data_IF_709938158546
#
_entry.id   IF_709938158546
#
_cell.length_a   1.000
_cell.length_b   1.000
_cell.length_c   1.000
_cell.angle_alpha   90.00
_cell.angle_beta   90.00
_cell.angle_gamma   90.00
#
_symmetry.space_group_name_H-M   'P 1'
#
loop_
_entity.id
_entity.type
_entity.pdbx_description
1 polymer ?
#
# COMPACT_ATOMS: atom_id res chain seq x y z
N UNK A 1 18.34 -20.93 18.78
CA UNK A 1 18.30 -22.26 17.64
C UNK A 1 17.52 -23.79 18.53
N UNK A 2 16.13 -22.94 18.92
CA UNK A 2 15.41 -24.36 19.16
C UNK A 2 15.26 -24.55 18.20
N UNK A 3 15.07 -25.88 17.78
CA UNK A 3 14.45 -26.52 16.36
C UNK A 3 13.01 -27.09 16.43
N UNK A 4 12.16 -26.62 15.50
CA UNK A 4 10.67 -26.82 15.68
C UNK A 4 10.42 -28.16 16.02
N UNK A 5 11.18 -29.26 16.24
CA UNK A 5 10.52 -30.78 16.60
C UNK A 5 11.22 -31.00 18.20
N UNK A 6 11.82 -29.54 18.70
CA UNK A 6 11.81 -29.51 20.05
C UNK A 6 10.91 -28.69 20.84
N UNK A 7 9.60 -28.26 20.61
CA UNK A 7 8.90 -27.11 20.47
C UNK A 7 7.17 -28.59 20.70
N UNK A 8 7.42 -29.36 19.41
CA UNK A 8 6.26 -30.22 19.85
C UNK A 8 6.35 -31.01 20.95
N UNK A 9 7.49 -31.38 21.28
CA UNK A 9 7.44 -32.61 22.42
C UNK A 9 7.39 -31.90 23.25
N UNK A 10 7.64 -30.69 24.26
CA UNK A 10 7.34 -30.00 24.51
C UNK A 10 5.76 -29.18 25.28
N UNK A 11 5.01 -29.07 23.93
CA UNK A 11 3.58 -28.74 23.94
C UNK A 11 2.89 -30.07 24.00
N UNK A 12 3.22 -31.43 23.69
CA UNK A 12 2.58 -32.15 23.75
C UNK A 12 2.73 -33.11 25.65
N UNK A 13 4.21 -33.16 25.86
CA UNK A 13 4.47 -33.34 27.69
C UNK A 13 3.43 -32.19 28.46
N UNK A 14 3.24 -30.81 28.22
CA UNK A 14 2.37 -29.84 28.86
C UNK A 14 1.46 -30.18 28.52
N UNK A 15 0.35 -30.43 27.63
CA UNK A 15 -0.95 -31.02 27.48
C UNK A 15 -1.03 -32.14 28.53
N UNK A 16 -0.79 -33.12 28.10
CA UNK A 16 -0.54 -34.27 28.96
C UNK A 16 -0.46 -34.08 30.61
N UNK A 17 0.19 -33.04 30.83
CA UNK A 17 0.68 -32.57 32.50
C UNK A 17 -0.91 -31.32 32.81
N UNK A 18 -1.73 -31.27 32.26
CA UNK A 18 -2.79 -30.25 32.56
C UNK A 18 -4.10 -30.69 32.39
N UNK A 19 -3.94 -31.97 32.29
CA UNK A 19 -5.19 -32.97 31.95
C UNK A 19 -5.63 -34.04 33.69
N UNK A 20 -4.42 -34.02 34.17
CA UNK A 20 -4.28 -34.58 35.26
C UNK A 20 -4.84 -34.21 36.53
N UNK A 21 -5.22 -32.79 36.48
CA UNK A 21 -5.75 -31.48 37.35
C UNK A 21 -6.72 -31.00 37.69
N UNK A 22 -8.02 -32.04 37.21
CA UNK A 22 -9.23 -31.75 36.97
C UNK A 22 -10.14 -32.75 37.50
N UNK A 23 -9.50 -33.65 38.60
CA UNK A 23 -10.86 -34.28 39.53
C UNK A 23 -10.58 -34.08 40.61
N UNK A 24 -11.28 -33.33 40.65
CA UNK A 24 -11.84 -32.88 42.46
C UNK A 24 -12.62 -33.87 42.66
N UNK A 25 -12.26 -34.54 44.31
CA UNK A 25 -13.06 -35.55 45.13
C UNK A 25 -14.41 -34.79 45.63
N UNK A 26 -15.27 -35.95 45.62
CA UNK A 26 -16.12 -35.02 46.42
C UNK A 26 -16.05 -35.04 48.16
N UNK A 27 -16.44 -34.10 49.07
CA UNK A 27 -16.21 -34.41 50.41
C UNK A 27 -17.12 -35.26 51.08
N UNK A 28 -16.66 -35.75 51.86
CA UNK A 28 -16.98 -36.82 53.42
C UNK A 28 -16.97 -36.05 54.18
N UNK A 29 -18.47 -35.53 55.11
CA UNK A 29 -18.53 -35.13 56.50
C UNK A 29 -18.63 -35.05 57.51
N UNK A 30 -16.96 -34.99 58.19
CA UNK A 30 -16.73 -35.26 59.51
C UNK A 30 -15.52 -34.72 60.13
N UNK A 31 -15.56 -33.60 60.43
CA UNK A 31 -14.93 -33.55 61.87
C UNK A 31 -14.48 -31.80 61.75
N UNK A 32 -15.44 -30.65 62.35
CA UNK A 32 -15.55 -29.42 62.65
C UNK A 32 -14.39 -29.64 63.74
N UNK A 33 -13.80 -28.42 64.03
CA UNK A 33 -12.85 -27.43 64.54
C UNK A 33 -11.50 -28.09 64.96
N UNK A 34 -10.64 -27.46 64.11
CA UNK A 34 -9.12 -27.26 64.40
C UNK A 34 -8.46 -26.59 63.32
N UNK A 35 -8.78 -26.66 62.06
CA UNK A 35 -7.90 -26.44 60.70
C UNK A 35 -8.26 -24.94 60.40
N UNK A 36 -8.84 -23.54 60.78
CA UNK A 36 -9.08 -22.44 60.28
C UNK A 36 -7.85 -21.93 59.78
N UNK A 37 -7.17 -22.54 60.52
CA UNK A 37 -5.49 -21.69 59.90
C UNK A 37 -4.48 -22.06 58.93
N UNK A 38 -4.97 -23.26 58.67
CA UNK A 38 -4.17 -24.53 57.73
C UNK A 38 -4.74 -24.68 56.26
N UNK A 39 -6.01 -24.65 56.77
CA UNK A 39 -6.71 -24.20 55.27
C UNK A 39 -6.84 -23.25 54.62
N UNK A 40 -6.56 -22.03 54.97
CA UNK A 40 -6.59 -20.52 54.43
C UNK A 40 -5.06 -20.41 53.56
N UNK A 41 -3.92 -21.31 54.79
CA UNK A 41 -2.79 -21.33 53.98
C UNK A 41 -2.61 -22.10 52.77
N UNK A 42 -3.17 -23.38 52.50
CA UNK A 42 -3.37 -24.47 51.64
C UNK A 42 -3.92 -24.07 50.64
N UNK A 43 -5.26 -23.45 50.35
CA UNK A 43 -5.75 -22.40 49.44
C UNK A 43 -5.21 -21.14 48.67
N UNK A 44 -4.06 -20.35 49.86
CA UNK A 44 -3.56 -19.45 49.62
C UNK A 44 -2.38 -19.99 48.77
N UNK A 45 -1.70 -20.99 49.26
CA UNK A 45 -0.58 -22.17 48.17
C UNK A 45 -0.69 -22.20 46.80
N UNK A 46 -2.01 -22.80 46.61
CA UNK A 46 -3.16 -23.96 45.49
C UNK A 46 -3.29 -22.53 44.41
N UNK A 47 -3.94 -21.50 44.99
CA UNK A 47 -4.37 -19.91 44.40
C UNK A 47 -2.44 -19.41 43.77
N UNK A 48 -1.91 -19.56 44.26
CA UNK A 48 -0.35 -19.15 44.24
C UNK A 48 0.35 -19.64 42.71
N UNK A 49 -0.08 -21.30 42.75
CA UNK A 49 0.48 -21.99 42.24
C UNK A 49 -0.40 -21.66 40.37
N UNK A 50 -1.80 -21.81 40.99
CA UNK A 50 -2.35 -21.87 39.72
C UNK A 50 -2.16 -20.24 39.13
N UNK A 51 -2.23 -19.68 39.75
CA UNK A 51 -2.17 -17.88 39.30
C UNK A 51 -0.22 -17.94 38.80
N UNK A 52 0.91 -18.55 39.02
CA UNK A 52 1.83 -18.88 38.34
C UNK A 52 2.06 -19.84 37.19
N UNK A 53 1.13 -20.56 37.22
CA UNK A 53 0.96 -21.02 36.01
C UNK A 53 0.10 -21.22 34.93
N UNK A 54 -0.88 -19.70 35.26
CA UNK A 54 -1.20 -18.86 33.87
C UNK A 54 -0.36 -17.92 33.70
N UNK A 55 0.55 -17.13 34.47
CA UNK A 55 1.54 -15.86 33.94
C UNK A 55 2.94 -17.21 33.41
N UNK A 56 3.29 -18.64 33.85
CA UNK A 56 4.08 -18.99 32.87
C UNK A 56 3.41 -19.29 31.53
N UNK A 57 2.48 -19.73 31.23
CA UNK A 57 1.47 -19.84 30.09
C UNK A 57 1.30 -18.84 28.87
N UNK A 58 1.37 -17.56 29.60
CA UNK A 58 1.39 -16.66 29.30
C UNK A 58 2.43 -15.97 28.62
N UNK A 59 3.03 -16.37 29.38
CA UNK A 59 4.86 -15.43 29.01
C UNK A 59 5.60 -16.76 27.90
N UNK A 60 5.09 -17.62 28.08
CA UNK A 60 5.39 -18.64 26.52
C UNK A 60 4.47 -18.31 25.34
N UNK A 61 3.59 -17.85 25.37
CA UNK A 61 2.40 -17.02 24.76
C UNK A 61 3.06 -16.07 23.89
N UNK A 62 3.95 -14.87 24.91
CA UNK A 62 4.31 -13.72 24.41
C UNK A 62 4.97 -14.19 23.97
N UNK A 63 6.26 -14.78 24.03
CA UNK A 63 7.90 -15.20 23.45
C UNK A 63 7.46 -15.73 22.34
N UNK A 64 6.30 -16.63 21.84
CA UNK A 64 6.13 -17.23 20.76
C UNK A 64 5.84 -16.21 19.68
N UNK A 65 4.76 -15.17 20.48
CA UNK A 65 4.39 -14.02 19.76
C UNK A 65 5.30 -13.23 19.10
N UNK A 66 6.28 -12.86 20.13
CA UNK A 66 7.48 -12.13 19.63
C UNK A 66 8.21 -12.97 18.70
N UNK A 67 8.67 -14.06 18.81
CA UNK A 67 9.44 -15.05 17.55
C UNK A 67 8.88 -15.08 16.33
N UNK A 68 7.68 -15.47 16.58
CA UNK A 68 6.57 -15.50 14.98
C UNK A 68 7.00 -13.45 14.18
N UNK A 69 6.85 -12.93 14.88
CA UNK A 69 6.57 -10.96 14.52
C UNK A 69 8.16 -10.77 14.12
N UNK A 70 9.38 -11.38 14.78
CA UNK A 70 10.62 -11.24 14.56
C UNK A 70 11.11 -12.08 13.24
N UNK A 71 10.61 -13.31 13.11
CA UNK A 71 11.13 -14.05 12.54
C UNK A 71 10.18 -13.53 10.44
N UNK A 72 9.38 -12.95 10.83
CA UNK A 72 8.31 -12.26 9.56
C UNK A 72 9.35 -10.96 9.18
N UNK A 73 10.11 -10.08 10.10
CA UNK A 73 10.83 -9.07 9.77
C UNK A 73 12.34 -9.46 8.93
N UNK A 74 12.56 -8.95 7.81
CA UNK A 74 13.27 -8.95 7.39
C UNK A 74 14.17 -7.68 7.71
N UNK A 75 15.59 -8.06 8.16
CA UNK A 75 16.86 -7.04 8.70
C UNK A 75 17.13 -6.04 7.63
N UNK A 76 17.40 -6.72 6.04
CA UNK A 76 17.55 -5.91 5.05
C UNK A 76 16.23 -4.72 4.49
N UNK A 77 14.84 -5.02 5.03
CA UNK A 77 14.29 -4.25 4.46
C UNK A 77 14.18 -2.83 4.27
N UNK A 78 14.81 -2.36 5.24
CA UNK A 78 14.90 -0.75 5.78
C UNK A 78 15.85 -0.04 4.62
N UNK A 79 16.91 -1.07 4.39
CA UNK A 79 18.01 -0.57 3.85
C UNK A 79 17.72 -0.79 2.20
N UNK A 80 16.88 -1.55 1.69
CA UNK A 80 15.98 -1.65 0.67
C UNK A 80 15.24 -0.34 0.48
N UNK A 81 14.32 -0.26 1.33
CA UNK A 81 13.32 1.41 0.95
C UNK A 81 14.26 2.24 1.10
N UNK A 82 14.95 2.26 1.62
CA UNK A 82 15.99 3.84 1.95
C UNK A 82 16.66 3.77 0.45
N UNK A 83 17.21 2.65 0.35
CA UNK A 83 17.91 2.46 -1.82
C UNK A 83 16.68 2.99 -2.80
N UNK A 84 15.95 2.58 -2.28
CA UNK A 84 14.90 3.07 -2.99
C UNK A 84 14.42 4.52 -2.81
N UNK A 85 14.12 5.05 -2.00
CA UNK A 85 14.08 6.39 -1.84
C UNK A 85 14.69 7.24 -2.31
N UNK A 86 16.11 6.78 -1.58
CA UNK A 86 17.46 7.74 -1.97
C UNK A 86 17.20 7.97 -3.88
N UNK A 87 16.62 6.76 -4.74
CA UNK A 87 17.12 6.75 -5.97
C UNK A 87 15.65 7.11 -6.66
N UNK A 88 14.27 7.36 -5.96
CA UNK A 88 13.40 7.90 -6.75
C UNK A 88 13.12 9.12 -6.75
N UNK A 89 13.52 9.72 -5.08
CA UNK A 89 13.69 11.28 -4.74
C UNK A 89 15.47 11.18 -4.31
N UNK A 90 16.13 11.34 -5.20
CA UNK A 90 17.26 11.99 -4.07
C UNK A 90 17.60 13.17 -3.45
N UNK A 91 16.21 13.92 -4.45
CA UNK A 91 16.39 15.40 -2.97
C UNK A 91 15.19 15.60 -2.48
N UNK A 92 14.86 14.63 -2.05
CA UNK A 92 13.04 14.68 -1.42
C UNK A 92 12.22 15.88 -1.63
N UNK A 93 12.14 16.19 -3.10
CA UNK A 93 12.12 17.36 -3.87
C UNK A 93 10.18 16.68 -3.78
N UNK A 94 9.99 15.64 -3.60
CA UNK A 94 8.28 15.14 -4.27
C UNK A 94 7.46 15.99 -3.22
N UNK A 95 7.86 16.23 -1.82
CA UNK A 95 7.19 16.77 -1.04
C UNK A 95 7.12 18.04 -1.11
N UNK A 96 7.49 18.74 -2.20
CA UNK A 96 7.63 20.38 -2.47
C UNK A 96 6.80 20.77 -3.72
N UNK A 97 6.56 19.70 -4.57
CA UNK A 97 6.30 19.76 -5.81
C UNK A 97 4.77 20.43 -5.66
N UNK A 98 3.91 21.24 -6.03
CA UNK A 98 2.88 21.99 -6.21
C UNK A 98 2.30 21.85 -7.59
N UNK A 99 3.21 21.74 -8.78
CA UNK A 99 1.86 21.94 -10.31
C UNK A 99 2.08 20.28 -10.83
N UNK A 100 1.38 20.40 -11.47
CA UNK A 100 1.12 18.88 -12.26
C UNK A 100 2.40 18.55 -12.90
N UNK A 101 2.88 19.79 -13.69
CA UNK A 101 4.14 20.18 -14.77
C UNK A 101 5.33 19.33 -13.62
N UNK A 102 5.92 19.90 -12.57
CA UNK A 102 6.44 19.40 -11.75
C UNK A 102 6.45 18.10 -11.44
N UNK A 103 4.75 17.64 -11.54
CA UNK A 103 4.96 15.88 -10.82
C UNK A 103 5.09 14.81 -12.66
N UNK A 104 4.67 15.77 -14.02
CA UNK A 104 4.99 14.73 -15.01
C UNK A 104 6.82 15.05 -14.92
N UNK A 105 7.47 16.23 -14.73
CA UNK A 105 9.21 16.64 -14.73
C UNK A 105 9.52 15.56 -13.83
N UNK A 106 9.36 15.56 -12.92
CA UNK A 106 10.05 14.17 -12.03
C UNK A 106 9.43 13.00 -12.17
N UNK A 107 8.43 12.67 -12.99
CA UNK A 107 8.03 11.11 -13.11
C UNK A 107 9.02 11.45 -14.07
N UNK A 108 9.34 12.09 -15.64
CA UNK A 108 10.57 11.73 -16.21
C UNK A 108 11.86 12.08 -16.19
N UNK A 109 12.19 12.74 -15.21
CA UNK A 109 13.28 12.87 -14.70
C UNK A 109 14.04 12.19 -13.86
N UNK A 110 13.53 11.66 -13.17
CA UNK A 110 13.80 10.76 -11.51
C UNK A 110 12.69 9.70 -11.57
N UNK A 111 12.04 9.45 -12.09
CA UNK A 111 10.60 7.65 -11.69
C UNK A 111 11.86 7.03 -12.90
N UNK A 112 11.23 7.79 -14.14
CA UNK A 112 11.89 6.65 -15.04
C UNK A 112 12.80 6.62 -15.77
N UNK A 113 13.86 7.32 -15.05
CA UNK A 113 15.61 6.70 -15.60
C UNK A 113 15.90 5.51 -14.56
N UNK A 114 15.33 6.10 -13.26
CA UNK A 114 15.14 4.97 -12.01
C UNK A 114 14.89 3.07 -12.75
N UNK A 115 13.83 3.13 -13.39
CA UNK A 115 13.05 1.83 -12.93
C UNK A 115 13.44 1.54 -14.46
N UNK A 116 13.93 2.31 -15.49
CA UNK A 116 14.17 1.89 -16.81
C UNK A 116 15.44 1.86 -17.60
N UNK A 117 16.55 0.84 -16.78
CA UNK A 117 18.19 1.05 -17.27
C UNK A 117 18.05 0.59 -18.86
N UNK A 118 19.12 1.67 -19.20
CA UNK A 118 19.56 1.37 -20.17
C UNK A 118 21.18 0.94 -20.63
N UNK A 119 22.14 1.03 -19.78
CA UNK A 119 23.17 1.25 -19.78
C UNK A 119 23.58 -0.10 -18.99
N UNK A 120 24.90 -0.69 -19.55
CA UNK A 120 25.51 -1.43 -18.76
C UNK A 120 26.46 -0.84 -17.49
N UNK A 121 26.91 -1.93 -16.69
CA UNK A 121 28.41 -1.52 -16.07
C UNK A 121 28.94 -1.32 -17.00
N UNK A 122 29.09 -1.84 -17.92
CA UNK A 122 30.08 -1.38 -18.76
C UNK A 122 29.77 -0.24 -19.86
N UNK A 123 28.93 0.46 -19.83
CA UNK A 123 28.76 1.72 -20.69
C UNK A 123 28.49 0.35 -22.00
N UNK A 124 27.97 -0.29 -22.36
CA UNK A 124 27.55 -1.04 -23.07
C UNK A 124 25.65 -0.45 -23.44
N UNK A 125 25.00 -0.66 -24.36
CA UNK A 125 23.38 -0.12 -24.31
C UNK A 125 23.21 -1.90 -23.92
N UNK A 126 21.59 -1.85 -23.41
CA UNK A 126 21.21 -2.94 -22.72
C UNK A 126 19.83 -3.38 -24.09
N UNK A 127 20.49 -4.44 -24.78
CA UNK A 127 19.74 -4.70 -26.12
C UNK A 127 18.38 -4.91 -25.42
N UNK A 128 18.26 -5.51 -25.00
CA UNK A 128 16.79 -6.21 -24.62
C UNK A 128 16.48 -6.49 -22.88
N UNK A 129 16.52 -5.06 -22.05
CA UNK A 129 15.78 -5.22 -20.97
C UNK A 129 14.89 -4.36 -20.63
N UNK A 130 13.87 -4.31 -21.17
CA UNK A 130 12.60 -3.32 -21.22
C UNK A 130 11.94 -3.27 -19.20
N UNK A 131 13.13 -4.47 -18.73
CA UNK A 131 12.49 -4.86 -17.10
C UNK A 131 13.72 -4.00 -16.05
N UNK A 132 14.47 -4.18 -16.51
CA UNK A 132 16.08 -3.94 -15.61
C UNK A 132 15.80 -2.74 -15.09
N UNK A 133 16.00 -2.74 -13.65
CA UNK A 133 16.30 -0.97 -13.10
C UNK A 133 17.73 -0.21 -13.63
N UNK A 134 17.67 1.04 -13.50
CA UNK A 134 18.71 1.66 -13.41
C UNK A 134 20.46 1.11 -12.24
N UNK A 135 19.65 0.29 -11.14
CA UNK A 135 20.84 -0.13 -10.61
C UNK A 135 21.79 -1.99 -11.16
N UNK A 136 21.00 -1.77 -11.61
CA UNK A 136 21.37 -3.29 -12.66
C UNK A 136 20.60 -4.74 -11.29
N UNK A 137 20.45 -4.23 -10.18
CA UNK A 137 20.19 -5.33 -9.35
C UNK A 137 18.79 -5.56 -8.96
N UNK A 138 17.74 -4.53 -9.76
CA UNK A 138 16.37 -5.16 -9.44
C UNK A 138 15.77 -5.11 -10.75
N UNK A 139 14.45 -6.04 -10.86
CA UNK A 139 13.34 -6.09 -12.02
C UNK A 139 11.92 -5.29 -11.98
N UNK A 140 11.37 -4.61 -12.73
CA UNK A 140 10.49 -4.10 -12.88
C UNK A 140 9.07 -5.28 -12.92
N UNK A 141 8.70 -5.76 -12.20
CA UNK A 141 7.24 -6.22 -12.35
C UNK A 141 5.79 -5.69 -13.23
N UNK A 142 6.14 -5.91 -14.57
CA UNK A 142 5.10 -5.32 -15.39
C UNK A 142 5.00 -4.28 -15.77
N UNK A 143 3.81 -3.63 -16.12
CA UNK A 143 4.03 -1.77 -16.78
C UNK A 143 4.33 -0.90 -15.22
N UNK A 144 4.52 -0.09 -15.36
CA UNK A 144 4.51 1.49 -14.03
C UNK A 144 2.97 1.55 -14.72
N UNK A 145 2.02 2.08 -13.51
CA UNK A 145 0.85 2.23 -13.87
C UNK A 145 0.37 3.57 -13.61
N UNK A 146 -0.07 4.61 -14.06
CA UNK A 146 -0.63 6.33 -13.48
C UNK A 146 -2.08 5.92 -13.72
N UNK A 147 -2.88 6.26 -12.59
CA UNK A 147 -4.17 5.93 -12.43
C UNK A 147 -4.61 7.52 -11.51
N UNK A 148 -5.72 7.83 -12.11
CA UNK A 148 -6.55 8.99 -11.54
C UNK A 148 -7.80 9.22 -11.17
N UNK A 149 -8.30 9.80 -10.00
CA UNK A 149 -9.47 9.86 -9.86
C UNK A 149 -10.03 11.55 -10.00
N UNK A 150 -11.15 11.44 -10.64
CA UNK A 150 -12.03 13.04 -10.61
C UNK A 150 -12.83 12.86 -9.99
N UNK A 151 -13.51 13.93 -10.40
CA UNK A 151 -15.04 14.32 -9.83
C UNK A 151 -15.78 14.80 -10.60
N UNK A 152 -17.14 14.21 -10.72
CA UNK A 152 -17.86 14.46 -11.76
C UNK A 152 -18.22 16.67 -11.70
N UNK A 153 -18.39 16.69 -13.00
CA UNK A 153 -18.33 17.95 -13.83
C UNK A 153 -19.57 18.98 -13.14
N UNK A 154 -19.99 18.35 -12.30
CA UNK A 154 -21.60 18.37 -11.84
C UNK A 154 -21.54 20.01 -10.85
N UNK A 155 -22.24 21.24 -11.23
CA UNK A 155 -21.71 22.56 -10.80
C UNK A 155 -21.76 22.00 -8.80
N UNK A 156 -21.51 22.10 -8.21
CA UNK A 156 -21.69 22.39 -6.63
C UNK A 156 -22.49 24.02 -6.40
N UNK A 157 -23.31 23.52 -4.88
CA UNK A 157 -24.64 24.46 -4.67
C UNK A 157 -23.48 25.84 -4.42
N UNK A 158 -23.44 26.57 -4.90
CA UNK A 158 -23.05 27.92 -4.97
C UNK A 158 -24.04 29.00 -3.88
N UNK A 159 -23.00 29.33 -3.20
CA UNK A 159 -24.47 30.65 -2.52
C UNK A 159 -24.92 31.44 -3.17
N UNK A 160 -25.87 31.64 -3.21
CA UNK A 160 -27.15 32.89 -4.10
C UNK A 160 -26.10 33.85 -4.26
N UNK A 161 -25.45 34.92 -3.16
CA UNK A 161 -24.36 35.85 -3.41
C UNK A 161 -23.75 35.57 -4.51
N UNK A 162 -23.03 34.95 -4.86
CA UNK A 162 -22.01 34.37 -5.68
C UNK A 162 -22.54 34.27 -7.39
N UNK A 163 -23.77 33.27 -7.52
CA UNK A 163 -24.08 33.76 -8.66
C UNK A 163 -23.83 34.39 -9.58
N UNK A 164 -23.59 36.01 -9.56
CA UNK A 164 -23.71 36.82 -10.34
C UNK A 164 -21.97 36.77 -10.61
N UNK A 165 -21.20 36.56 -10.10
CA UNK A 165 -19.68 36.62 -10.37
C UNK A 165 -19.69 35.35 -11.07
N UNK A 166 -20.22 34.38 -11.41
CA UNK A 166 -20.11 33.02 -11.93
C UNK A 166 -18.58 32.32 -11.15
N UNK A 167 -18.80 32.32 -10.27
CA UNK A 167 -17.68 32.30 -9.37
C UNK A 167 -17.73 30.47 -9.88
N UNK A 168 -16.74 29.82 -10.57
CA UNK A 168 -16.62 28.08 -10.89
C UNK A 168 -16.23 27.55 -9.30
N UNK A 169 -17.30 26.83 -9.21
CA UNK A 169 -17.46 26.12 -7.93
C UNK A 169 -16.91 23.96 -8.33
N UNK A 170 -15.47 24.03 -7.78
CA UNK A 170 -15.23 22.31 -8.26
C UNK A 170 -15.29 22.09 -6.58
N UNK A 171 -16.09 20.75 -5.84
CA UNK A 171 -16.35 20.22 -5.41
C UNK A 171 -14.86 19.58 -4.64
N UNK A 172 -15.46 19.18 -3.16
CA UNK A 172 -14.24 18.19 -2.01
C UNK A 172 -14.09 16.97 -2.59
N UNK A 173 -13.36 16.31 -2.10
CA UNK A 173 -13.52 14.71 -2.59
C UNK A 173 -14.36 14.59 -1.66
N UNK A 174 -15.34 13.28 -2.45
CA UNK A 174 -16.61 12.47 -1.66
C UNK A 174 -16.20 11.11 -2.27
N UNK A 175 -16.08 9.80 -1.21
CA UNK A 175 -16.27 8.67 -1.52
C UNK A 175 -17.54 8.72 -2.69
N UNK A 176 -18.69 8.90 -2.63
CA UNK A 176 -19.98 9.40 -3.21
C UNK A 176 -19.58 9.96 -4.72
N UNK A 177 -19.15 10.98 -4.70
CA UNK A 177 -19.34 12.16 -6.14
C UNK A 177 -18.13 11.53 -6.88
N UNK A 178 -18.34 10.80 -7.42
CA UNK A 178 -17.62 10.00 -8.51
C UNK A 178 -17.63 10.09 -9.98
N UNK A 179 -16.89 10.86 -10.97
CA UNK A 179 -16.95 10.84 -12.23
C UNK A 179 -17.13 9.05 -12.89
N UNK A 180 -17.79 8.63 -13.45
CA UNK A 180 -18.01 7.46 -14.07
C UNK A 180 -18.50 7.10 -15.68
N UNK A 181 -18.22 8.31 -16.20
CA UNK A 181 -18.54 8.18 -17.39
C UNK A 181 -17.02 7.47 -18.26
N UNK A 182 -17.40 7.27 -19.38
CA UNK A 182 -16.81 7.37 -20.59
C UNK A 182 -16.21 8.10 -21.32
N UNK A 183 -14.83 9.22 -21.70
CA UNK A 183 -14.09 10.23 -22.12
C UNK A 183 -13.28 9.87 -23.33
N UNK A 184 -13.54 10.62 -24.35
CA UNK A 184 -12.34 10.54 -25.63
C UNK A 184 -11.26 11.92 -24.94
N UNK A 185 -10.28 11.65 -25.52
CA UNK A 185 -9.12 12.44 -25.71
C UNK A 185 -9.74 14.17 -25.05
N UNK A 186 -9.06 14.33 -24.07
CA UNK A 186 -9.19 16.27 -23.56
C UNK A 186 -10.67 16.37 -22.10
N UNK A 187 -11.08 14.79 -22.28
CA UNK A 187 -12.17 14.61 -21.16
C UNK A 187 -13.26 15.45 -22.10
N UNK A 188 -13.40 15.13 -23.54
CA UNK A 188 -14.69 15.48 -24.19
C UNK A 188 -15.52 14.00 -24.14
N UNK A 189 -17.35 14.20 -24.34
CA UNK A 189 -17.80 13.25 -24.15
C UNK A 189 -17.67 12.18 -25.58
N UNK A 190 -17.73 11.28 -25.36
CA UNK A 190 -18.20 10.09 -26.36
C UNK A 190 -19.49 10.56 -27.56
N UNK A 191 -19.39 10.76 -28.19
CA UNK A 191 -20.70 10.83 -29.27
C UNK A 191 -20.92 9.69 -29.74
N UNK A 192 -22.11 9.12 -29.68
CA UNK A 192 -22.40 8.00 -30.29
C UNK A 192 -22.36 7.40 -31.34
N UNK A 193 -21.74 8.05 -32.21
CA UNK A 193 -21.45 8.00 -33.72
C UNK A 193 -19.77 7.52 -34.07
N UNK A 194 -18.82 7.32 -32.22
CA UNK A 194 -17.87 7.79 -32.82
C UNK A 194 -17.05 6.69 -31.61
N UNK A 195 -17.49 5.64 -31.83
CA UNK A 195 -16.96 4.35 -31.05
C UNK A 195 -15.77 3.78 -31.68
N UNK A 196 -14.65 4.10 -31.14
CA UNK A 196 -13.13 3.57 -31.77
C UNK A 196 -13.34 2.04 -30.75
N UNK A 197 -13.28 1.17 -30.98
CA UNK A 197 -13.07 0.03 -30.81
C UNK A 197 -11.81 -0.30 -30.88
N UNK A 198 -10.47 0.15 -30.57
CA UNK A 198 -9.53 -0.37 -30.47
C UNK A 198 -9.12 -1.33 -28.76
N UNK A 199 -8.83 -2.15 -29.05
CA UNK A 199 -9.12 -3.43 -27.98
C UNK A 199 -7.99 -3.37 -26.95
N UNK A 200 -7.62 -1.98 -26.73
CA UNK A 200 -6.44 -1.37 -25.68
C UNK A 200 -7.25 -0.97 -24.92
N UNK A 201 -7.36 -0.76 -23.12
CA UNK A 201 -8.13 -0.06 -22.64
C UNK A 201 -7.99 1.46 -22.65
N UNK A 202 -8.32 2.66 -22.77
CA UNK A 202 -8.04 3.85 -23.11
C UNK A 202 -8.06 4.78 -21.83
N UNK A 203 -6.73 5.45 -21.40
CA UNK A 203 -6.60 6.65 -20.64
C UNK A 203 -8.30 7.16 -20.03
N UNK A 204 -9.29 7.18 -21.24
CA UNK A 204 -9.69 8.12 -21.21
C UNK A 204 -11.44 6.97 -20.35
N UNK A 205 -11.00 6.10 -20.14
CA UNK A 205 -12.32 5.03 -19.93
C UNK A 205 -11.93 4.49 -18.51
N UNK A 206 -12.84 4.55 -17.76
CA UNK A 206 -13.74 4.53 -16.23
C UNK A 206 -13.22 3.34 -16.11
N UNK A 207 -12.29 2.62 -15.39
CA UNK A 207 -11.98 1.39 -15.00
C UNK A 207 -12.48 1.19 -13.18
N UNK A 208 -13.37 -0.34 -13.35
CA UNK A 208 -14.04 -0.38 -12.16
C UNK A 208 -13.25 -1.09 -11.34
N UNK A 209 -13.28 -0.82 -9.86
CA UNK A 209 -12.89 -1.53 -8.64
C UNK A 209 -12.55 -2.74 -8.80
N UNK A 210 -13.91 -3.39 -9.34
CA UNK A 210 -13.56 -5.21 -9.82
C UNK A 210 -12.75 -5.53 -11.38
N UNK A 211 -12.59 -5.09 -11.51
CA UNK A 211 -11.86 -4.61 -13.29
C UNK A 211 -10.30 -4.64 -12.89
N UNK A 212 -9.98 -3.61 -11.76
CA UNK A 212 -8.51 -3.62 -11.59
C UNK A 212 -8.52 -4.28 -10.47
N UNK A 213 -8.97 -4.95 -9.71
CA UNK A 213 -8.59 -5.88 -8.35
C UNK A 213 -7.88 -4.73 -6.92
N UNK A 214 -7.94 -5.56 -5.86
CA UNK A 214 -6.99 -4.69 -4.95
C UNK A 214 -8.06 -3.75 -4.12
N UNK A 215 -7.14 -2.91 -2.91
CA UNK A 215 -7.79 -2.42 -2.22
C UNK A 215 -7.78 -0.97 -2.14
N UNK A 216 -8.75 -0.13 -1.29
CA UNK A 216 -9.19 0.85 -1.32
C UNK A 216 -7.27 1.96 -1.14
N UNK A 217 -6.86 2.78 -1.21
CA UNK A 217 -5.40 3.32 -1.16
C UNK A 217 -5.94 4.63 0.12
N UNK A 218 -5.55 4.53 1.03
CA UNK A 218 -5.53 6.20 2.17
C UNK A 218 -4.73 7.15 1.82
N UNK A 219 -4.80 8.15 1.64
CA UNK A 219 -4.09 9.52 1.38
C UNK A 219 -4.07 10.43 2.42
N UNK A 220 -3.84 11.48 2.40
CA UNK A 220 -3.50 12.35 3.14
C UNK A 220 -5.38 13.44 3.12
N UNK A 221 -5.99 13.42 2.39
CA UNK A 221 -6.99 14.03 1.49
C UNK A 221 -8.45 13.07 1.77
N UNK A 222 -8.10 12.20 1.69
CA UNK A 222 -9.41 11.00 1.99
C UNK A 222 -8.71 9.80 1.47
N UNK A 223 -9.77 8.86 1.34
CA UNK A 223 -10.05 7.52 1.17
C UNK A 223 -9.88 7.01 -0.29
N UNK A 224 -9.32 6.61 -1.26
CA UNK A 224 -9.73 6.40 -2.99
C UNK A 224 -9.74 4.89 -2.93
N UNK A 225 -11.04 4.59 -3.33
CA UNK A 225 -11.28 3.24 -3.86
C UNK A 225 -10.27 2.84 -4.94
N UNK A 226 -10.31 1.82 -4.99
CA UNK A 226 -9.22 1.15 -6.17
C UNK A 226 -9.94 1.08 -7.53
N UNK A 227 -9.55 1.67 -8.53
CA UNK A 227 -10.43 2.37 -9.70
C UNK A 227 -10.23 3.39 -10.40
N UNK A 228 -10.84 3.86 -11.27
CA UNK A 228 -10.94 5.77 -12.35
C UNK A 228 -9.88 5.47 -13.05
N UNK A 229 -9.40 6.47 -14.21
CA UNK A 229 -8.75 6.66 -15.20
C UNK A 229 -7.38 6.14 -15.30
N UNK A 230 -7.13 5.06 -15.65
CA UNK A 230 -5.90 3.72 -15.84
C UNK A 230 -4.65 4.28 -17.15
N UNK A 231 -3.68 4.61 -17.15
CA UNK A 231 -2.81 4.25 -18.41
C UNK A 231 -1.75 3.15 -17.60
N UNK A 232 -1.52 2.27 -18.12
CA UNK A 232 -0.10 1.10 -18.15
C UNK A 232 0.65 1.89 -18.85
N UNK A 233 2.39 2.16 -18.62
CA UNK A 233 2.81 3.10 -19.43
C UNK A 233 3.96 1.41 -19.52
N UNK A 234 3.89 0.73 -20.52
CA UNK A 234 4.51 -0.41 -21.25
C UNK A 234 5.71 -0.06 -22.08
N UNK A 235 6.76 -0.71 -22.29
CA UNK A 235 7.84 -0.30 -23.48
C UNK A 235 9.25 -0.31 -23.02
N UNK A 236 10.04 0.59 -23.65
CA UNK A 236 11.05 1.52 -23.87
C UNK A 236 11.17 2.71 -22.98
N UNK A 237 12.16 3.28 -22.03
CA UNK A 237 12.34 4.46 -21.94
C UNK A 237 11.56 5.65 -22.48
N UNK A 238 11.99 5.45 -23.52
CA UNK A 238 11.78 6.57 -24.90
C UNK A 238 9.75 6.52 -25.30
N UNK A 239 9.40 5.03 -25.29
CA UNK A 239 7.88 5.38 -25.37
C UNK A 239 7.11 5.31 -24.53
N UNK A 240 7.75 5.51 -22.69
CA UNK A 240 7.17 5.72 -21.71
C UNK A 240 7.43 7.25 -21.32
N UNK A 241 8.06 7.68 -21.79
CA UNK A 241 8.12 9.26 -21.89
C UNK A 241 7.78 9.73 -22.84
N UNK A 242 7.62 9.38 -23.73
CA UNK A 242 6.43 9.93 -25.02
C UNK A 242 4.89 9.63 -24.40
N UNK A 243 4.12 8.53 -23.90
CA UNK A 243 3.33 8.19 -23.12
C UNK A 243 2.98 9.96 -21.74
N UNK A 244 4.09 9.82 -20.94
CA UNK A 244 3.76 10.93 -20.17
C UNK A 244 3.20 12.19 -20.61
N UNK A 245 4.33 12.62 -22.22
CA UNK A 245 4.69 13.94 -23.05
C UNK A 245 3.09 14.07 -23.28
N UNK A 246 2.68 12.76 -24.10
CA UNK A 246 1.22 12.76 -24.67
C UNK A 246 -0.26 13.14 -23.69
N UNK A 247 0.57 12.48 -22.47
CA UNK A 247 -0.89 12.50 -21.19
C UNK A 247 -0.64 14.34 -20.84
N UNK A 248 0.62 14.53 -20.38
CA UNK A 248 0.36 16.25 -20.05
C UNK A 248 -0.01 17.24 -21.27
N UNK A 249 0.36 16.63 -22.15
CA UNK A 249 -0.14 17.66 -23.82
C UNK A 249 -1.80 17.83 -23.91
N UNK A 250 -2.04 16.28 -23.44
CA UNK A 250 -3.71 16.49 -23.73
C UNK A 250 -4.90 16.92 -22.31
N UNK A 251 -3.83 17.48 -21.44
CA UNK A 251 -4.57 17.86 -20.35
C UNK A 251 -5.39 16.62 -19.55
N UNK A 252 -4.70 15.25 -19.38
CA UNK A 252 -5.06 14.07 -18.74
C UNK A 252 -5.40 14.56 -17.41
N UNK A 253 -4.64 15.74 -16.64
CA UNK A 253 -4.64 16.17 -15.06
C UNK A 253 -5.13 17.37 -15.52
N UNK A 254 -6.56 17.99 -14.98
CA UNK A 254 -7.07 19.17 -15.36
C UNK A 254 -8.02 19.63 -13.58
N UNK A 255 -8.62 20.56 -13.87
CA UNK A 255 -9.29 20.70 -12.20
C UNK A 255 -10.39 20.11 -11.52
N UNK A 256 -11.00 18.74 -12.36
CA UNK A 256 -11.55 18.31 -11.68
C UNK A 256 -10.56 16.47 -11.10
N UNK A 257 -9.47 16.80 -11.31
CA UNK A 257 -9.28 15.72 -11.02
C UNK A 257 -8.53 15.75 -9.27
N UNK A 258 -8.66 14.80 -8.38
CA UNK A 258 -8.85 15.04 -7.29
C UNK A 258 -7.54 13.95 -6.85
N UNK A 259 -6.85 13.18 -7.37
CA UNK A 259 -5.28 12.59 -7.11
C UNK A 259 -5.41 11.88 -8.32
N UNK A 260 -3.88 11.59 -8.50
CA UNK A 260 -2.81 10.55 -9.39
C UNK A 260 -2.06 10.16 -8.38
N UNK A 261 -2.06 8.69 -8.88
CA UNK A 261 -1.06 7.67 -8.57
C UNK A 261 -0.54 6.82 -9.53
N UNK A 262 1.33 6.86 -9.00
CA UNK A 262 2.17 6.05 -9.89
C UNK A 262 2.33 4.89 -9.29
N UNK A 263 1.62 4.00 -9.40
CA UNK A 263 2.22 2.64 -8.98
C UNK A 263 3.34 1.73 -9.98
N UNK A 264 4.01 0.67 -8.89
CA UNK A 264 4.82 0.10 -9.91
C UNK A 264 5.57 -1.21 -8.56
N UNK A 265 5.77 -2.07 -9.41
CA UNK A 265 6.51 -3.15 -8.14
C UNK A 265 8.04 -3.58 -8.96
N UNK A 266 9.09 -3.81 -8.18
CA UNK A 266 10.12 -4.27 -8.30
C UNK A 266 10.42 -5.28 -7.84
N UNK A 267 11.25 -6.14 -8.15
CA UNK A 267 11.80 -7.41 -7.58
C UNK A 267 12.85 -7.37 -7.20
N UNK A 268 14.09 -7.46 -6.15
CA UNK A 268 15.40 -7.71 -6.09
C UNK A 268 16.00 -9.11 -5.83
N UNK A 269 16.42 -10.10 -7.11
CA UNK A 269 17.01 -11.57 -6.64
C UNK A 269 18.10 -12.00 -5.61
N UNK A 270 19.06 -10.50 -5.65
CA UNK A 270 20.17 -10.65 -4.99
C UNK A 270 19.22 -10.63 -2.84
N UNK A 271 18.31 -9.94 -2.59
CA UNK A 271 17.89 -10.30 -1.55
C UNK A 271 16.53 -10.81 -1.12
N UNK A 272 16.25 -11.54 -2.63
CA UNK A 272 14.60 -12.28 -2.24
C UNK A 272 13.60 -11.07 -1.94
N UNK A 273 13.54 -10.17 -2.49
CA UNK A 273 12.55 -8.89 -2.02
C UNK A 273 12.21 -8.24 -2.74
N UNK A 274 10.64 -7.92 -2.31
CA UNK A 274 9.72 -7.45 -3.63
C UNK A 274 9.68 -6.14 -3.11
N UNK A 275 9.48 -4.73 -3.81
CA UNK A 275 8.81 -3.55 -3.39
C UNK A 275 8.04 -2.83 -4.26
N UNK A 276 6.68 -3.10 -3.57
CA UNK A 276 6.02 -2.13 -4.13
C UNK A 276 6.07 -0.47 -3.78
N UNK A 277 6.20 0.57 -5.22
CA UNK A 277 6.38 1.89 -5.01
C UNK A 277 4.96 2.55 -5.58
N UNK A 278 4.74 3.62 -4.92
CA UNK A 278 3.04 4.16 -5.04
C UNK A 278 3.72 5.50 -4.64
N UNK A 279 3.43 6.75 -5.88
CA UNK A 279 3.64 8.17 -5.40
C UNK A 279 2.18 8.57 -5.69
N UNK A 280 1.71 9.13 -4.89
CA UNK A 280 0.28 9.77 -4.79
C UNK A 280 0.71 10.89 -4.50
N UNK A 281 -0.25 11.67 -5.67
CA UNK A 281 -0.49 13.32 -5.84
C UNK A 281 -1.73 13.56 -5.43
N UNK A 282 -2.24 14.03 -4.42
CA UNK A 282 -3.61 14.57 -4.31
C UNK A 282 -3.46 15.95 -4.76
N UNK A 283 -5.02 16.72 -5.19
CA UNK A 283 -5.15 17.64 -5.64
C UNK A 283 -5.86 18.32 -4.69
N UNK A 284 -5.82 19.22 -3.61
CA UNK A 284 -6.98 19.92 -3.36
C UNK A 284 -7.32 21.15 -4.33
N UNK A 285 -8.49 22.08 -3.61
CA UNK A 285 -9.14 22.99 -4.45
C UNK A 285 -7.60 24.04 -4.39
N UNK A 286 -8.07 24.14 -6.07
CA UNK A 286 -7.30 24.84 -7.02
C UNK A 286 -5.81 24.01 -7.61
N UNK A 287 -5.75 23.18 -7.16
CA UNK A 287 -4.34 22.38 -7.98
C UNK A 287 -3.17 22.72 -7.34
N UNK A 288 -3.27 23.18 -5.85
CA UNK A 288 -1.87 22.70 -5.22
C UNK A 288 -1.71 21.33 -5.08
N UNK A 289 -0.43 20.73 -5.29
CA UNK A 289 -0.45 19.41 -5.12
C UNK A 289 -0.28 18.70 -3.71
N UNK A 290 -0.53 17.94 -3.25
CA UNK A 290 0.41 17.05 -1.80
C UNK A 290 0.73 15.75 -2.36
N UNK A 291 2.14 16.13 -2.58
CA UNK A 291 2.42 14.40 -3.04
C UNK A 291 3.46 13.59 -2.50
N UNK A 292 3.30 12.43 -1.72
CA UNK A 292 3.70 11.27 -0.98
C UNK A 292 4.13 10.28 -1.98
N UNK A 293 5.47 9.65 -1.31
CA UNK A 293 5.84 8.34 -1.86
C UNK A 293 6.37 7.60 -1.07
N UNK A 294 5.76 6.83 -1.33
CA UNK A 294 5.15 5.39 -0.52
C UNK A 294 5.97 4.08 -0.73
N UNK A 295 7.38 3.65 -0.46
CA UNK A 295 7.23 2.29 -0.99
C UNK A 295 7.33 1.45 0.17
N UNK A 296 6.76 -0.19 0.01
CA UNK A 296 6.28 -1.11 0.84
C UNK A 296 7.20 -2.25 0.32
N UNK A 297 8.49 -2.48 1.50
CA UNK A 297 8.97 -4.04 0.64
C UNK A 297 8.72 -4.77 1.73
N UNK A 298 8.96 -6.37 0.92
CA UNK A 298 8.10 -7.19 1.15
C UNK A 298 8.28 -8.29 0.85
N UNK A 299 8.07 -9.89 1.10
CA UNK A 299 8.82 -11.05 0.81
C UNK A 299 7.80 -11.95 0.48
#
# INVERSE_FOLDING_TARGET
>A
MLTLRGMDKFIIEFLENAQCLNSDPEPDDGEKNKGHGMYGKATRKKNLKSMAWEVVFYSVFMTLLICIAFDNRDDRSYGFHSSILAAADPKGNISRMSTPAEMFGWARDHLTPFLYGTMSWDNSTLLDTRRVTASLASYRLGPTRIRQHRTSPEPCKSPNQLRPFNVRCVPSWSSSDHDWADYLPEWTLEDEDNSLSDGSRSPWQYSRWADIGGTPVAGRLGVYPNGGYVQDMTGTLDEVNACLTQLQRLHWIDEWTKVVFIETTIYTPNINMFAMITAIFEFPQAMVIHAQLYTHPFK
#
